data_IF_553821097335
#
_entry.id   IF_553821097335
#
_cell.length_a   1.000
_cell.length_b   1.000
_cell.length_c   1.000
_cell.angle_alpha   90.00
_cell.angle_beta   90.00
_cell.angle_gamma   90.00
#
_symmetry.space_group_name_H-M   'P 1'
#
loop_
_entity.id
_entity.type
_entity.pdbx_description
1 polymer ?
#
# COMPACT_ATOMS: atom_id res chain seq x y z
N UNK A 1 18.87 -30.43 -53.15
CA UNK A 1 20.49 -30.28 -52.80
C UNK A 1 20.42 -29.66 -51.35
N UNK A 2 20.77 -30.46 -50.30
CA UNK A 2 21.68 -30.65 -49.47
C UNK A 2 21.13 -29.23 -48.11
N UNK A 3 21.29 -29.27 -47.09
CA UNK A 3 21.78 -30.46 -45.85
C UNK A 3 22.07 -29.41 -45.02
N UNK A 4 21.07 -30.20 -43.67
CA UNK A 4 21.85 -30.09 -42.61
C UNK A 4 23.36 -29.33 -41.83
N UNK A 5 22.99 -28.80 -40.85
CA UNK A 5 22.99 -29.65 -39.28
C UNK A 5 23.22 -28.30 -38.28
N UNK A 6 23.13 -28.72 -37.29
CA UNK A 6 24.15 -28.78 -35.61
C UNK A 6 25.06 -27.24 -35.43
N UNK A 7 24.87 -26.84 -34.38
CA UNK A 7 25.07 -27.26 -33.11
C UNK A 7 26.80 -27.07 -33.11
N UNK A 8 27.66 -26.08 -32.19
CA UNK A 8 28.67 -26.24 -31.09
C UNK A 8 28.40 -25.56 -29.80
N UNK A 9 28.91 -26.51 -29.22
CA UNK A 9 28.74 -26.53 -27.43
C UNK A 9 30.90 -26.32 -27.60
N UNK A 10 31.09 -26.48 -26.22
CA UNK A 10 32.35 -26.67 -25.40
C UNK A 10 33.83 -25.70 -26.15
N UNK A 11 34.35 -25.27 -25.43
CA UNK A 11 35.00 -24.78 -24.02
C UNK A 11 36.72 -24.68 -24.01
N UNK A 12 36.81 -23.89 -23.11
CA UNK A 12 38.13 -23.93 -22.32
C UNK A 12 39.09 -23.06 -23.05
N UNK A 13 39.98 -22.22 -22.20
CA UNK A 13 41.20 -22.16 -21.88
C UNK A 13 42.40 -21.21 -22.40
N UNK A 14 43.01 -20.40 -21.66
CA UNK A 14 44.41 -19.66 -21.65
C UNK A 14 44.29 -18.18 -20.47
N UNK A 15 44.76 -18.98 -19.42
CA UNK A 15 46.17 -18.90 -18.84
C UNK A 15 47.02 -17.75 -19.51
N UNK A 16 46.86 -17.05 -17.92
CA UNK A 16 48.03 -16.04 -18.03
C UNK A 16 48.18 -15.92 -16.42
N UNK A 17 49.69 -16.25 -16.28
CA UNK A 17 50.37 -16.31 -14.59
C UNK A 17 51.07 -15.03 -14.49
N UNK A 18 50.99 -14.74 -13.24
CA UNK A 18 51.88 -14.02 -12.66
C UNK A 18 52.18 -12.42 -12.63
N UNK A 19 52.25 -11.54 -11.49
CA UNK A 19 53.12 -11.07 -10.59
C UNK A 19 52.82 -10.56 -9.53
N UNK A 20 54.19 -10.99 -8.77
CA UNK A 20 53.71 -10.69 -7.11
C UNK A 20 54.22 -9.35 -6.99
N UNK A 21 53.96 -8.53 -5.60
CA UNK A 21 53.59 -6.97 -4.99
C UNK A 21 53.36 -7.96 -3.50
N UNK A 22 54.25 -6.94 -2.69
CA UNK A 22 54.26 -6.96 -1.35
C UNK A 22 52.71 -5.64 -0.66
N UNK A 23 51.74 -6.43 0.14
CA UNK A 23 50.44 -5.84 0.26
C UNK A 23 51.08 -4.99 1.65
N UNK A 24 51.16 -4.05 1.74
CA UNK A 24 51.65 -3.26 3.21
C UNK A 24 50.68 -3.01 3.81
N UNK A 25 50.54 -3.47 4.76
CA UNK A 25 49.25 -3.29 6.32
C UNK A 25 49.75 -1.95 6.37
N UNK A 26 48.23 -1.21 5.97
CA UNK A 26 47.51 -0.30 6.02
C UNK A 26 46.41 -0.72 7.05
N UNK A 27 46.44 -0.15 8.15
CA UNK A 27 46.19 1.03 9.42
C UNK A 27 44.89 0.76 9.10
N UNK A 28 44.15 0.30 10.15
CA UNK A 28 42.81 0.38 10.41
C UNK A 28 42.69 1.93 10.33
N UNK A 29 41.20 2.75 9.46
CA UNK A 29 40.67 3.59 9.30
C UNK A 29 39.49 3.20 9.64
N UNK A 30 38.58 3.01 10.50
CA UNK A 30 37.74 3.25 11.11
C UNK A 30 36.90 4.24 10.49
N UNK A 31 36.61 3.59 9.41
CA UNK A 31 35.35 4.36 8.40
C UNK A 31 34.55 5.18 9.56
N UNK A 32 34.43 6.56 9.63
CA UNK A 32 33.24 7.29 10.95
C UNK A 32 32.20 6.94 10.13
N UNK A 33 31.57 6.21 11.27
CA UNK A 33 29.70 6.41 10.67
C UNK A 33 29.36 7.43 11.00
N UNK A 34 28.74 7.35 9.23
CA UNK A 34 28.19 9.06 9.07
C UNK A 34 26.46 8.25 10.24
N UNK A 35 26.35 9.31 10.68
CA UNK A 35 24.79 8.87 11.29
C UNK A 35 23.98 8.27 10.61
N UNK A 36 23.29 7.12 10.49
CA UNK A 36 22.17 7.16 9.78
C UNK A 36 21.11 7.98 10.27
N UNK A 37 20.44 8.54 8.71
CA UNK A 37 19.30 9.42 8.83
C UNK A 37 18.45 8.74 9.99
N UNK A 38 18.47 8.83 11.37
CA UNK A 38 18.18 7.91 12.42
C UNK A 38 16.23 7.56 12.23
N UNK A 39 15.83 6.46 12.79
CA UNK A 39 14.77 5.81 13.13
C UNK A 39 14.10 7.03 14.09
N UNK A 40 12.86 7.75 14.50
CA UNK A 40 12.67 8.30 15.14
C UNK A 40 13.21 7.93 16.40
N UNK A 41 13.71 8.74 17.41
CA UNK A 41 14.10 8.32 18.98
C UNK A 41 12.72 7.89 19.70
N UNK A 42 12.61 6.15 19.79
CA UNK A 42 11.32 6.00 20.54
C UNK A 42 11.22 6.44 21.38
N UNK A 43 12.39 6.62 22.65
CA UNK A 43 12.38 7.04 23.95
C UNK A 43 11.57 8.12 23.49
N UNK A 44 11.90 9.17 22.88
CA UNK A 44 11.14 10.64 22.39
C UNK A 44 9.54 10.62 22.94
N UNK A 45 9.66 9.54 21.67
CA UNK A 45 8.03 9.09 20.93
C UNK A 45 7.38 8.72 22.06
N UNK A 46 7.76 7.54 22.86
CA UNK A 46 7.00 6.83 23.90
C UNK A 46 7.03 7.93 25.32
N UNK A 47 7.55 9.08 25.66
CA UNK A 47 7.61 9.89 26.08
C UNK A 47 6.46 10.95 26.11
N UNK A 48 6.22 11.33 24.56
CA UNK A 48 5.25 12.17 24.31
C UNK A 48 3.88 11.39 24.50
N UNK A 49 3.76 9.94 24.46
CA UNK A 49 2.33 8.97 24.36
C UNK A 49 2.29 9.00 26.09
N UNK A 50 3.11 9.00 26.78
CA UNK A 50 3.31 8.93 28.34
C UNK A 50 2.38 10.38 28.89
N UNK A 51 3.45 11.38 27.73
CA UNK A 51 2.28 13.12 28.28
C UNK A 51 0.81 12.95 27.87
N UNK A 52 0.51 12.72 27.00
CA UNK A 52 -0.77 12.59 26.56
C UNK A 52 -2.07 12.19 27.93
N UNK A 53 -1.28 10.91 28.76
CA UNK A 53 -1.93 10.77 30.35
C UNK A 53 -1.81 11.65 31.02
N UNK A 54 -1.15 12.51 30.98
CA UNK A 54 -1.05 13.47 32.06
C UNK A 54 -1.77 14.24 32.57
N UNK A 55 -1.61 14.68 34.26
CA UNK A 55 -2.82 15.72 34.17
C UNK A 55 -2.92 16.91 34.01
N UNK A 56 -1.87 17.49 33.52
CA UNK A 56 -1.65 18.98 33.18
C UNK A 56 -2.32 19.08 32.14
N UNK A 57 -3.38 19.96 31.68
CA UNK A 57 -3.58 20.08 30.24
C UNK A 57 -2.95 20.54 29.23
N UNK A 58 -1.87 21.66 29.90
CA UNK A 58 -0.72 22.20 28.70
C UNK A 58 0.06 21.39 28.69
N UNK A 59 0.24 20.01 29.18
CA UNK A 59 1.46 19.04 28.84
C UNK A 59 0.94 18.13 27.88
N UNK A 60 -0.59 17.56 28.17
CA UNK A 60 -1.18 17.03 27.13
C UNK A 60 -1.48 17.74 25.59
N UNK A 61 -1.84 18.70 25.79
CA UNK A 61 -1.80 19.86 24.42
C UNK A 61 -0.46 19.55 23.51
N UNK A 62 0.49 19.63 24.39
CA UNK A 62 2.17 20.16 24.08
C UNK A 62 2.70 18.59 23.24
N UNK A 63 2.07 17.74 23.82
CA UNK A 63 2.20 16.05 23.66
C UNK A 63 1.64 15.55 22.51
N UNK A 64 0.25 16.20 22.38
CA UNK A 64 -0.58 16.09 21.33
C UNK A 64 -0.04 16.55 19.95
N UNK A 65 0.17 18.12 19.98
CA UNK A 65 0.78 18.91 18.65
C UNK A 65 1.97 18.35 18.53
N UNK A 66 3.04 17.81 19.38
CA UNK A 66 4.34 17.35 18.95
C UNK A 66 4.34 15.39 18.61
N UNK A 67 3.19 15.01 19.27
CA UNK A 67 3.11 13.61 18.07
C UNK A 67 2.21 13.70 16.49
N UNK A 68 1.43 15.18 16.59
CA UNK A 68 0.96 14.97 15.39
C UNK A 68 1.57 15.78 14.18
N UNK A 69 3.28 15.78 14.82
CA UNK A 69 4.60 16.81 13.94
C UNK A 69 4.95 14.69 13.08
N UNK A 70 5.44 14.04 13.72
CA UNK A 70 5.62 12.70 13.95
C UNK A 70 5.31 12.60 12.54
N UNK A 71 6.54 11.53 11.51
CA UNK A 71 6.62 11.20 10.59
C UNK A 71 6.22 9.83 10.55
N UNK A 72 6.16 9.28 8.89
CA UNK A 72 5.33 8.05 8.97
C UNK A 72 6.80 6.95 9.97
N UNK A 73 7.77 7.03 9.68
CA UNK A 73 8.72 6.38 10.70
C UNK A 73 8.56 5.92 11.94
N UNK A 74 7.17 6.76 12.47
CA UNK A 74 6.93 6.76 14.03
C UNK A 74 5.76 5.93 14.21
N UNK A 75 5.50 5.07 13.13
CA UNK A 75 4.16 4.28 13.14
C UNK A 75 4.53 3.04 13.89
N UNK A 76 5.37 2.19 13.44
CA UNK A 76 5.84 1.07 14.39
C UNK A 76 5.73 1.41 16.09
N UNK A 77 6.32 2.48 16.53
CA UNK A 77 6.52 2.83 18.06
C UNK A 77 5.21 3.12 18.43
N UNK A 78 4.45 3.94 17.97
CA UNK A 78 3.29 4.40 18.19
C UNK A 78 1.98 2.96 18.49
N UNK A 79 2.07 2.29 17.20
CA UNK A 79 1.12 0.80 17.61
C UNK A 79 1.74 0.01 18.40
N UNK A 80 3.06 -0.28 18.63
CA UNK A 80 3.41 -0.45 19.72
C UNK A 80 2.86 -0.16 21.21
N UNK A 81 2.91 1.25 21.23
CA UNK A 81 2.47 2.26 23.01
C UNK A 81 0.84 2.29 22.69
N UNK A 82 0.36 1.88 21.50
CA UNK A 82 -1.22 1.67 21.27
C UNK A 82 -1.56 0.41 21.85
N UNK A 83 -0.74 -0.47 21.67
CA UNK A 83 -0.93 -1.92 22.50
C UNK A 83 -0.90 -1.96 24.08
N UNK A 84 0.00 -0.93 24.64
CA UNK A 84 0.36 -0.81 26.03
C UNK A 84 -0.46 0.17 26.67
N UNK A 85 -0.75 1.48 25.76
CA UNK A 85 -1.76 2.28 26.35
C UNK A 85 -3.12 1.82 27.41
N UNK A 86 -3.72 2.60 28.05
CA UNK A 86 -5.00 2.01 28.44
C UNK A 86 -5.68 3.31 29.50
N UNK A 87 -7.06 3.14 29.20
CA UNK A 87 -7.67 4.16 29.60
C UNK A 87 -7.43 5.38 28.97
N UNK A 88 -7.69 6.57 29.33
CA UNK A 88 -7.92 8.00 28.85
C UNK A 88 -6.38 7.95 27.75
N UNK A 89 -5.30 7.56 28.01
CA UNK A 89 -4.12 7.88 27.28
C UNK A 89 -3.80 7.11 26.18
N UNK A 90 -5.29 5.32 26.51
CA UNK A 90 -5.56 4.92 24.83
C UNK A 90 -6.47 5.80 23.93
N UNK A 91 -7.59 6.30 24.30
CA UNK A 91 -8.52 6.75 23.87
C UNK A 91 -7.78 8.11 22.76
N UNK A 92 -6.64 8.89 23.69
CA UNK A 92 -6.29 9.92 23.01
C UNK A 92 -5.41 9.56 22.11
N UNK A 93 -4.09 8.45 22.45
CA UNK A 93 -3.46 7.91 21.07
C UNK A 93 -4.04 7.96 20.39
N UNK A 94 -5.61 7.12 19.93
CA UNK A 94 -6.24 6.47 19.15
C UNK A 94 -6.62 7.68 18.18
N UNK A 95 -6.70 8.70 18.45
CA UNK A 95 -7.58 9.94 18.35
C UNK A 95 -6.10 10.76 17.57
N UNK A 96 -5.16 10.48 18.28
CA UNK A 96 -3.71 11.19 17.41
C UNK A 96 -3.22 10.33 16.08
N UNK A 97 -3.18 8.98 16.43
CA UNK A 97 -3.26 7.82 15.16
C UNK A 97 -4.16 8.11 13.74
N UNK A 98 -5.37 7.85 14.47
CA UNK A 98 -6.62 8.72 13.04
C UNK A 98 -5.76 9.98 12.39
N UNK A 99 -5.31 10.85 12.83
CA UNK A 99 -4.93 12.03 12.40
C UNK A 99 -3.86 12.13 11.38
N UNK A 100 -3.07 11.08 11.93
CA UNK A 100 -1.43 11.17 11.85
C UNK A 100 -1.71 10.64 10.01
N UNK A 101 -2.29 9.11 10.64
CA UNK A 101 -2.41 8.28 9.50
C UNK A 101 -3.22 8.77 8.21
N UNK A 102 -4.12 9.58 8.45
CA UNK A 102 -4.91 10.30 7.19
C UNK A 102 -4.36 11.13 6.78
N UNK A 103 -3.18 12.24 7.70
CA UNK A 103 -2.11 13.11 6.83
C UNK A 103 -0.95 12.54 6.06
N UNK A 104 -0.49 10.84 6.64
CA UNK A 104 0.53 10.49 6.06
C UNK A 104 0.10 9.41 4.84
N UNK A 105 -1.62 9.33 4.42
CA UNK A 105 -1.72 8.74 3.47
C UNK A 105 -2.14 10.13 2.53
N UNK A 106 -2.06 10.75 3.02
CA UNK A 106 -3.33 12.19 2.08
C UNK A 106 -1.44 12.79 1.29
N UNK A 107 -0.31 12.75 1.97
CA UNK A 107 1.04 12.80 1.62
C UNK A 107 1.20 11.87 0.33
N UNK A 108 1.60 11.05 0.71
CA UNK A 108 1.06 9.36 -0.76
C UNK A 108 0.58 9.90 -1.87
N UNK A 109 -0.76 9.79 -1.32
CA UNK A 109 -1.99 10.41 -2.30
C UNK A 109 -1.58 11.24 -3.08
N UNK A 110 -1.15 12.44 -2.91
CA UNK A 110 -0.45 14.14 -3.44
C UNK A 110 0.86 13.24 -4.74
N UNK A 111 1.64 12.70 -3.83
CA UNK A 111 2.69 11.94 -4.65
C UNK A 111 2.24 11.50 -5.80
N UNK A 112 1.32 10.38 -5.00
CA UNK A 112 0.59 9.71 -6.82
C UNK A 112 -0.10 10.19 -7.50
N UNK A 113 -0.48 11.38 -7.10
CA UNK A 113 -1.30 12.42 -8.29
C UNK A 113 -0.05 13.01 -9.28
N UNK A 114 0.92 13.67 -8.32
CA UNK A 114 2.00 14.50 -8.84
C UNK A 114 2.93 14.18 -9.98
N UNK A 115 2.73 13.29 -10.77
CA UNK A 115 3.26 12.62 -11.88
C UNK A 115 5.09 12.46 -12.09
N UNK A 116 5.24 13.10 -10.68
CA UNK A 116 6.84 13.08 -10.43
C UNK A 116 7.17 11.64 -9.99
N UNK A 117 8.84 11.75 -10.23
CA UNK A 117 9.20 10.07 -10.12
C UNK A 117 8.91 9.20 -8.95
N UNK A 118 8.17 9.26 -8.20
CA UNK A 118 7.54 8.30 -7.16
C UNK A 118 6.82 7.39 -7.68
N UNK A 119 7.70 5.89 -7.60
CA UNK A 119 7.47 4.91 -8.32
C UNK A 119 5.88 5.05 -7.42
N UNK A 120 5.13 4.20 -8.52
CA UNK A 120 3.85 3.72 -7.58
C UNK A 120 4.55 2.37 -6.71
N UNK A 121 5.29 1.42 -7.08
CA UNK A 121 5.99 0.91 -6.35
C UNK A 121 6.01 0.85 -4.98
N UNK A 122 6.03 1.96 -4.18
CA UNK A 122 5.98 2.19 -2.85
C UNK A 122 4.54 2.20 -2.45
N UNK A 123 3.26 1.79 -3.43
CA UNK A 123 2.24 2.13 -2.82
C UNK A 123 2.18 0.30 -2.14
N UNK A 124 1.51 0.51 -1.34
CA UNK A 124 0.22 -1.12 -0.92
C UNK A 124 -0.41 -1.77 -2.10
N UNK A 125 -0.61 -2.91 -2.24
CA UNK A 125 -1.11 -3.48 -3.29
C UNK A 125 -0.77 -3.37 -4.77
N UNK A 126 0.33 -2.18 -5.04
CA UNK A 126 0.17 -2.16 -6.16
C UNK A 126 0.94 -3.22 -7.30
N UNK A 127 2.18 -4.08 -6.71
CA UNK A 127 2.48 -4.90 -7.22
C UNK A 127 1.63 -6.09 -7.64
N UNK A 128 0.09 -6.66 -6.40
CA UNK A 128 -1.02 -7.52 -7.17
C UNK A 128 -2.26 -6.76 -7.50
N UNK A 129 -2.30 -5.48 -7.47
CA UNK A 129 -2.95 -4.50 -8.66
C UNK A 129 -2.00 -4.89 -9.89
N UNK A 130 -0.91 -4.96 -10.06
CA UNK A 130 -0.52 -4.99 -11.85
C UNK A 130 -0.76 -6.68 -11.87
N UNK A 131 -0.50 -7.37 -11.04
CA UNK A 131 -0.40 -8.88 -11.11
C UNK A 131 -1.92 -9.39 -12.41
N UNK A 132 -3.01 -8.96 -11.19
CA UNK A 132 -4.23 -9.34 -11.48
C UNK A 132 -4.47 -8.06 -13.07
N UNK A 133 -4.24 -7.13 -12.55
CA UNK A 133 -4.78 -5.84 -14.30
C UNK A 133 -4.26 -6.87 -15.33
N UNK A 134 -3.47 -7.58 -15.52
CA UNK A 134 -2.90 -7.83 -16.31
C UNK A 134 -1.52 -7.20 -17.22
N UNK A 135 -0.14 -6.19 -16.20
CA UNK A 135 0.39 -5.60 -16.20
C UNK A 135 1.73 -6.21 -17.14
N UNK A 136 2.36 -5.28 -17.81
CA UNK A 136 3.09 -5.45 -18.81
C UNK A 136 4.50 -4.57 -18.60
N UNK A 137 5.52 -4.91 -18.92
CA UNK A 137 6.89 -3.91 -19.29
C UNK A 137 6.46 -2.63 -19.98
N UNK A 138 5.72 -2.74 -20.95
CA UNK A 138 5.19 -1.46 -21.81
C UNK A 138 4.91 -0.62 -20.79
N UNK A 139 5.62 0.59 -21.43
CA UNK A 139 5.05 1.92 -20.17
C UNK A 139 4.18 2.91 -20.73
N UNK A 140 3.57 2.46 -21.73
CA UNK A 140 2.03 3.18 -21.75
C UNK A 140 1.06 2.45 -21.01
N UNK A 141 1.39 1.04 -20.74
CA UNK A 141 0.07 0.38 -20.11
C UNK A 141 0.49 0.33 -19.01
N UNK A 142 1.60 0.29 -18.28
CA UNK A 142 2.10 0.99 -16.91
C UNK A 142 1.30 2.43 -16.48
N UNK A 143 1.09 3.58 -17.53
CA UNK A 143 0.52 4.74 -17.20
C UNK A 143 -0.81 4.35 -16.89
N UNK A 144 -1.25 3.55 -17.71
CA UNK A 144 -2.79 3.37 -18.04
C UNK A 144 -3.24 2.34 -16.59
N UNK A 145 -2.37 2.21 -16.06
CA UNK A 145 -2.88 0.64 -15.21
C UNK A 145 -2.55 1.87 -13.39
N UNK A 146 -1.55 2.91 -13.77
CA UNK A 146 -1.56 3.99 -12.69
C UNK A 146 -2.59 4.64 -12.73
N UNK A 147 -3.20 5.12 -13.27
CA UNK A 147 -4.32 5.96 -13.75
C UNK A 147 -5.54 5.10 -12.95
N UNK A 148 -5.93 3.90 -13.57
CA UNK A 148 -6.72 3.63 -13.23
C UNK A 148 -6.39 2.80 -11.18
N UNK A 149 -5.48 2.46 -10.98
CA UNK A 149 -5.06 2.24 -9.65
C UNK A 149 -5.15 3.60 -8.47
N UNK A 150 -5.14 5.37 -9.32
CA UNK A 150 -4.95 5.84 -8.60
C UNK A 150 -6.68 6.29 -8.51
N UNK A 151 -7.40 5.92 -9.69
CA UNK A 151 -8.87 5.74 -9.32
C UNK A 151 -9.32 5.25 -8.32
N UNK A 152 -9.09 3.63 -8.07
CA UNK A 152 -9.28 2.54 -7.38
C UNK A 152 -8.83 3.29 -5.47
N UNK A 153 -7.63 3.95 -5.62
CA UNK A 153 -6.98 4.44 -4.14
C UNK A 153 -8.03 5.82 -3.93
N UNK A 154 -8.15 6.78 -4.60
CA UNK A 154 -9.20 7.71 -4.75
C UNK A 154 -10.79 7.48 -4.45
N UNK A 155 -11.18 6.68 -4.92
CA UNK A 155 -12.78 6.25 -4.45
C UNK A 155 -12.87 5.32 -2.97
N UNK A 156 -11.73 4.18 -2.75
CA UNK A 156 -11.55 4.05 -0.97
C UNK A 156 -10.51 4.50 -0.20
N UNK A 157 -10.32 5.46 0.11
CA UNK A 157 -9.02 6.26 0.57
C UNK A 157 -9.03 5.41 2.02
N UNK A 158 -10.12 5.39 3.01
CA UNK A 158 -10.37 4.37 3.90
C UNK A 158 -9.72 3.26 3.87
N UNK A 159 -9.77 2.29 2.80
CA UNK A 159 -9.90 0.84 2.79
C UNK A 159 -8.43 0.83 3.14
N UNK A 160 -7.65 2.00 1.57
CA UNK A 160 -5.90 1.54 1.65
C UNK A 160 -5.19 2.60 3.14
N UNK A 161 -5.78 3.70 3.77
CA UNK A 161 -5.49 3.67 5.16
C UNK A 161 -5.49 2.96 5.98
N UNK A 162 -6.46 2.20 5.99
CA UNK A 162 -6.25 0.95 7.20
C UNK A 162 -5.50 -0.21 6.50
N UNK A 163 -5.61 -0.68 4.87
CA UNK A 163 -4.37 -1.22 4.58
C UNK A 163 -3.07 -1.22 4.90
N UNK A 164 -2.85 -0.05 4.68
CA UNK A 164 -1.25 0.65 5.20
C UNK A 164 -1.03 1.24 6.64
N UNK A 165 -2.25 1.13 7.09
CA UNK A 165 -1.49 2.00 8.52
C UNK A 165 -2.19 0.91 9.75
N UNK A 166 -3.53 0.35 9.82
CA UNK A 166 -4.31 -0.58 10.90
C UNK A 166 -4.81 -1.52 10.26
N UNK A 167 -4.16 -2.35 9.42
CA UNK A 167 -5.04 -3.78 8.73
C UNK A 167 -5.69 -4.90 9.96
N UNK A 168 -5.41 -4.35 10.76
CA UNK A 168 -6.18 -4.81 11.79
C UNK A 168 -8.16 -4.62 12.00
N UNK A 169 -8.20 -3.36 11.11
CA UNK A 169 -9.69 -3.12 11.36
C UNK A 169 -9.83 -2.91 10.00
N UNK A 170 -9.30 -3.53 8.79
CA UNK A 170 -9.56 -3.76 7.45
C UNK A 170 -10.85 -4.12 7.04
N UNK A 171 -10.70 -5.88 7.81
CA UNK A 171 -11.98 -6.93 7.44
C UNK A 171 -13.57 -5.85 7.73
N UNK A 172 -13.49 -5.27 8.80
CA UNK A 172 -14.73 -4.66 9.44
C UNK A 172 -15.37 -3.37 8.53
N UNK A 173 -14.27 -3.06 7.77
CA UNK A 173 -14.30 -1.75 7.17
C UNK A 173 -14.66 -2.33 5.48
N UNK A 174 -14.10 -3.17 5.16
CA UNK A 174 -14.40 -4.09 3.93
C UNK A 174 -16.04 -4.44 4.11
N UNK A 175 -16.12 -5.23 5.02
CA UNK A 175 -17.59 -5.76 5.11
C UNK A 175 -19.24 -4.09 5.19
N UNK A 176 -18.42 -3.06 5.82
CA UNK A 176 -18.69 -2.17 5.72
C UNK A 176 -19.34 -1.35 4.65
N UNK A 177 -18.07 -1.04 3.95
CA UNK A 177 -18.18 -0.68 2.55
C UNK A 177 -18.31 -1.61 1.13
N UNK A 178 -18.71 -3.02 1.59
CA UNK A 178 -19.14 -3.57 0.35
C UNK A 178 -20.52 -3.73 0.60
N UNK A 179 -21.36 -3.48 2.08
CA UNK A 179 -22.63 -3.40 2.29
C UNK A 179 -22.90 -2.16 1.43
N UNK A 180 -22.66 -1.19 1.85
CA UNK A 180 -23.19 -0.18 1.05
C UNK A 180 -22.80 0.24 -0.10
N UNK A 181 -21.50 0.01 -0.95
CA UNK A 181 -21.55 -0.63 -2.23
C UNK A 181 -22.17 -1.65 -3.27
N UNK A 182 -22.76 -2.48 -2.45
CA UNK A 182 -24.03 -3.36 -2.86
C UNK A 182 -25.40 -2.44 -3.00
N UNK A 183 -25.84 -1.67 -2.29
CA UNK A 183 -26.77 -0.99 -1.84
C UNK A 183 -26.78 0.14 -3.56
N UNK A 184 -26.15 0.31 -4.21
CA UNK A 184 -25.55 0.96 -5.43
C UNK A 184 -25.68 0.29 -6.87
N UNK A 185 -25.66 -0.94 -6.27
CA UNK A 185 -25.18 -1.87 -7.38
C UNK A 185 -27.12 -2.80 -8.02
N UNK A 186 -27.83 -1.91 -8.30
CA UNK A 186 -29.32 -1.33 -8.91
C UNK A 186 -29.76 -1.43 -10.05
N UNK A 187 -28.27 -1.33 -11.05
CA UNK A 187 -28.59 -0.58 -12.17
C UNK A 187 -29.40 0.41 -12.56
N UNK A 188 -29.77 1.34 -11.65
CA UNK A 188 -30.65 2.77 -11.94
C UNK A 188 -29.25 3.28 -12.22
N UNK A 189 -29.59 3.79 -13.40
CA UNK A 189 -28.86 5.42 -14.41
C UNK A 189 -28.82 5.90 -13.29
N UNK A 190 -29.96 6.69 -12.15
CA UNK A 190 -30.13 7.89 -11.60
C UNK A 190 -29.96 7.93 -10.49
N UNK A 191 -28.64 6.62 -10.07
CA UNK A 191 -28.02 6.82 -8.96
C UNK A 191 -26.19 6.14 -9.24
N UNK A 192 -25.26 7.06 -8.47
CA UNK A 192 -24.20 6.57 -8.65
C UNK A 192 -23.63 5.44 -8.11
N UNK A 193 -22.61 5.03 -9.20
CA UNK A 193 -21.64 3.59 -9.34
C UNK A 193 -20.69 3.97 -9.39
N UNK A 194 -20.05 3.47 -8.38
CA UNK A 194 -18.39 3.79 -8.31
C UNK A 194 -17.85 3.10 -8.78
N UNK A 195 -17.49 2.57 -10.04
CA UNK A 195 -16.18 1.45 -10.45
C UNK A 195 -14.91 1.29 -10.32
N UNK A 196 -14.18 2.19 -9.49
CA UNK A 196 -13.46 2.31 -8.33
C UNK A 196 -13.68 1.55 -7.21
N UNK A 197 -14.90 1.81 -6.78
CA UNK A 197 -14.63 1.15 -5.21
C UNK A 197 -15.34 -0.65 -5.54
N UNK A 198 -16.21 -0.94 -6.90
CA UNK A 198 -16.41 -2.20 -6.58
C UNK A 198 -14.95 -3.18 -6.91
N UNK A 199 -13.80 -2.09 -7.83
CA UNK A 199 -13.08 -2.96 -8.05
C UNK A 199 -11.49 -2.90 -6.71
N UNK A 200 -11.66 -1.84 -5.97
CA UNK A 200 -10.64 -2.03 -4.27
C UNK A 200 -11.70 -2.85 -3.88
N UNK A 201 -12.93 -3.01 -3.72
CA UNK A 201 -13.52 -4.07 -3.23
C UNK A 201 -13.05 -5.65 -3.63
N UNK A 202 -12.66 -5.87 -4.83
CA UNK A 202 -12.51 -7.03 -5.45
C UNK A 202 -10.65 -7.38 -5.31
N UNK A 203 -10.14 -6.23 -5.39
CA UNK A 203 -8.70 -6.29 -5.12
C UNK A 203 -8.40 -6.45 -3.73
N UNK A 204 -9.37 -6.02 -2.89
CA UNK A 204 -8.48 -6.02 -1.12
C UNK A 204 -9.08 -7.63 -0.77
N UNK A 205 -10.35 -7.45 -0.90
CA UNK A 205 -11.20 -8.57 -1.14
C UNK A 205 -10.62 -10.51 -1.26
N UNK A 206 -10.05 -10.19 -2.09
CA UNK A 206 -9.51 -11.16 -2.77
C UNK A 206 -7.82 -11.51 -2.17
N UNK A 207 -7.27 -11.03 -1.46
CA UNK A 207 -6.38 -11.23 -0.60
C UNK A 207 -6.85 -12.08 0.47
N UNK A 208 -6.08 -12.84 0.33
CA UNK A 208 -5.84 -14.62 1.40
C UNK A 208 -5.32 -13.89 2.69
N UNK A 209 -4.46 -12.62 2.85
CA UNK A 209 -4.58 -12.40 3.88
C UNK A 209 -5.47 -11.64 5.00
N UNK A 210 -6.47 -11.27 4.24
CA UNK A 210 -7.49 -10.40 4.58
C UNK A 210 -9.12 -11.32 4.87
N UNK A 211 -9.34 -11.22 6.30
CA UNK A 211 -10.45 -12.33 6.24
C UNK A 211 -11.93 -11.34 6.04
N UNK A 212 -12.78 -12.18 5.00
CA UNK A 212 -13.90 -11.99 5.14
C UNK A 212 -15.03 -11.79 6.09
N UNK A 213 -15.86 -11.09 6.41
CA UNK A 213 -16.71 -10.97 7.36
C UNK A 213 -18.45 -11.06 6.63
N UNK A 214 -19.09 -12.52 7.53
CA UNK A 214 -20.25 -12.24 7.58
C UNK A 214 -20.67 -12.10 5.87
N UNK A 215 -21.46 -11.42 4.91
CA UNK A 215 -21.91 -11.46 4.03
C UNK A 215 -20.39 -10.41 2.93
N UNK A 216 -19.95 -10.16 3.28
CA UNK A 216 -19.40 -9.24 2.29
C UNK A 216 -18.45 -9.74 1.17
N UNK A 217 -17.95 -10.90 1.04
CA UNK A 217 -17.95 -11.39 -0.23
C UNK A 217 -19.32 -11.24 -1.27
N UNK A 218 -21.07 -12.13 -0.97
CA UNK A 218 -21.74 -11.73 -1.27
C UNK A 218 -22.19 -10.68 -1.90
N UNK A 219 -21.75 -9.61 -1.10
CA UNK A 219 -22.22 -8.08 -1.44
C UNK A 219 -21.35 -7.65 -2.43
N UNK A 220 -19.96 -7.84 -2.08
CA UNK A 220 -19.01 -7.16 -3.50
C UNK A 220 -19.42 -8.32 -4.76
N UNK A 221 -20.18 -9.61 -4.83
CA UNK A 221 -20.50 -10.15 -5.54
C UNK A 221 -21.65 -9.49 -6.41
N UNK A 222 -22.12 -8.16 -5.89
CA UNK A 222 -23.59 -7.93 -6.72
C UNK A 222 -23.12 -7.18 -7.55
N UNK A 223 -21.69 -6.18 -7.82
CA UNK A 223 -21.09 -5.68 -8.80
C UNK A 223 -21.32 -6.32 -10.09
N UNK A 224 -21.32 -8.09 -10.31
CA UNK A 224 -21.32 -8.60 -11.77
C UNK A 224 -22.73 -8.57 -12.11
N UNK A 225 -24.17 -8.40 -11.12
CA UNK A 225 -25.31 -8.38 -11.39
C UNK A 225 -25.73 -6.43 -12.07
N UNK A 226 -25.09 -5.62 -12.02
CA UNK A 226 -25.06 -4.37 -12.47
C UNK A 226 -24.86 -4.88 -14.06
N UNK A 227 -25.69 -3.78 -15.01
CA UNK A 227 -25.26 -3.82 -16.20
C UNK A 227 -24.15 -2.65 -16.11
N UNK A 228 -23.61 -1.72 -15.14
CA UNK A 228 -22.75 -1.13 -15.62
C UNK A 228 -21.44 -1.25 -15.55
N UNK A 229 -21.17 -2.66 -14.22
CA UNK A 229 -20.52 -3.13 -14.52
C UNK A 229 -20.14 -3.95 -15.51
N UNK A 230 -21.15 -4.53 -16.00
CA UNK A 230 -20.87 -5.03 -17.07
C UNK A 230 -20.31 -4.61 -18.70
N UNK A 231 -20.80 -3.11 -18.69
CA UNK A 231 -20.22 -2.48 -19.78
C UNK A 231 -18.70 -1.89 -19.60
N UNK A 232 -18.46 -1.70 -17.92
CA UNK A 232 -16.94 -1.67 -17.82
C UNK A 232 -16.02 -2.52 -18.55
N UNK A 233 -16.54 -4.00 -17.86
CA UNK A 233 -15.53 -5.53 -18.31
C UNK A 233 -15.57 -5.70 -20.35
N UNK A 234 -16.81 -5.16 -20.75
CA UNK A 234 -16.75 -5.68 -21.99
C UNK A 234 -16.18 -4.06 -22.96
N UNK A 235 -16.86 -3.48 -22.57
CA UNK A 235 -16.54 -1.90 -23.50
C UNK A 235 -15.47 -0.76 -22.71
N UNK A 236 -15.31 -0.80 -21.31
CA UNK A 236 -14.35 -0.19 -21.13
C UNK A 236 -13.06 0.44 -21.60
N UNK A 237 -12.59 1.50 -21.26
CA UNK A 237 -10.78 1.78 -21.34
C UNK A 237 -10.50 0.94 -21.05
N UNK A 238 -9.85 0.51 -19.59
CA UNK A 238 -9.55 -0.63 -19.13
C UNK A 238 -10.25 -2.24 -19.03
N UNK A 239 -10.90 -2.19 -19.91
CA UNK A 239 -11.77 -3.70 -19.92
C UNK A 239 -10.70 -4.63 -19.41
N UNK A 240 -9.47 -4.83 -20.54
CA UNK A 240 -8.79 -6.29 -19.99
C UNK A 240 -8.27 -6.00 -18.38
N UNK A 241 -7.67 -4.85 -18.22
CA UNK A 241 -7.64 -4.92 -16.46
C UNK A 241 -8.51 -5.11 -15.92
N UNK A 242 -9.79 -4.35 -15.89
CA UNK A 242 -10.90 -4.66 -14.66
C UNK A 242 -11.37 -5.86 -15.30
N UNK A 243 -11.16 -6.51 -15.70
CA UNK A 243 -11.59 -8.19 -16.28
C UNK A 243 -10.76 -8.99 -15.59
N UNK A 244 -9.69 -8.45 -15.33
CA UNK A 244 -8.31 -9.00 -14.24
C UNK A 244 -8.58 -9.02 -12.88
N UNK A 245 -8.91 -8.07 -12.62
CA UNK A 245 -8.84 -8.00 -11.12
C UNK A 245 -10.46 -8.60 -10.54
N UNK A 246 -11.56 -8.41 -11.68
CA UNK A 246 -13.05 -9.41 -11.28
C UNK A 246 -12.26 -10.53 -11.33
N UNK A 247 -11.65 -11.58 -12.24
CA UNK A 247 -10.96 -12.77 -12.31
C UNK A 247 -10.32 -13.42 -11.19
N UNK A 248 -9.55 -12.40 -10.52
CA UNK A 248 -8.73 -12.68 -9.15
C UNK A 248 -9.78 -12.24 -8.04
N UNK A 249 -10.87 -12.38 -8.16
CA UNK A 249 -12.19 -12.36 -7.14
C UNK A 249 -13.15 -13.54 -7.48
N UNK A 250 -12.83 -13.90 -8.77
CA UNK A 250 -13.96 -15.56 -8.69
C UNK A 250 -12.90 -16.52 -8.25
#
# INVERSE_FOLDING_TARGET
>A
MFSLQCRNLLFCALLCVALSGPRRVYGQQSAAAVPATGAPDSTAVLKLVADLGADSFVVRQKATAALLRLEESALTTLNQARGAATGETQERLQQVLQRLTQRWFQVRLQRLKSDEQVSVTDWPDWSRFVQLAGGTAVPQQQQLLRGLFLELVEAEPELFTARAFDPTTLSGLLEVRAQLFSESCDGRQDRSFSAGSGLTLMLLGSDSSVRLLRATSACISRAFEDPRFSELVTDGVHAASVRGVASGWL
#
